data_IF_804895696683
#
_entry.id   IF_804895696683
#
_cell.length_a   1.000
_cell.length_b   1.000
_cell.length_c   1.000
_cell.angle_alpha   90.00
_cell.angle_beta   90.00
_cell.angle_gamma   90.00
#
_symmetry.space_group_name_H-M   'P 1'
#
loop_
_entity.id
_entity.type
_entity.pdbx_description
1 polymer ?
#
# COMPACT_ATOMS: atom_id res chain seq x y z
N UNK A 1 1.04 -3.58 -62.62
CA UNK A 1 1.41 -4.02 -61.50
C UNK A 1 2.00 -3.41 -60.88
N UNK A 2 1.42 -2.31 -59.75
CA UNK A 2 2.31 -1.53 -58.74
C UNK A 2 2.36 -3.09 -57.69
N UNK A 3 3.52 -3.41 -57.44
CA UNK A 3 4.06 -4.27 -55.81
C UNK A 3 3.90 -3.19 -54.70
N UNK A 4 3.20 -3.40 -53.97
CA UNK A 4 3.26 -2.71 -52.31
C UNK A 4 3.86 -3.57 -51.82
N UNK A 5 5.27 -3.20 -51.55
CA UNK A 5 5.99 -4.26 -50.12
C UNK A 5 5.86 -3.35 -48.74
N UNK A 6 5.48 -3.87 -48.26
CA UNK A 6 4.77 -3.71 -46.86
C UNK A 6 5.60 -4.56 -46.11
N UNK A 7 6.59 -3.45 -45.74
CA UNK A 7 7.75 -3.38 -44.62
C UNK A 7 7.18 -3.49 -42.97
N UNK A 8 6.89 -4.97 -42.92
CA UNK A 8 6.74 -5.38 -41.44
C UNK A 8 7.84 -4.61 -40.64
N UNK A 9 7.57 -3.76 -39.79
CA UNK A 9 8.38 -2.92 -38.89
C UNK A 9 8.58 -3.80 -37.82
N UNK A 10 9.32 -4.85 -37.45
CA UNK A 10 9.79 -5.37 -36.24
C UNK A 10 9.78 -4.27 -35.12
N UNK A 11 8.40 -4.53 -33.86
CA UNK A 11 8.45 -3.71 -32.90
C UNK A 11 9.43 -3.94 -32.11
N UNK A 12 10.47 -3.42 -32.32
CA UNK A 12 11.33 -3.77 -30.96
C UNK A 12 10.57 -4.10 -29.43
N UNK A 13 11.09 -5.19 -28.84
CA UNK A 13 10.55 -5.55 -27.34
C UNK A 13 10.68 -3.95 -26.45
N UNK A 14 9.53 -3.44 -26.37
CA UNK A 14 9.44 -2.87 -25.34
C UNK A 14 10.37 -2.57 -24.23
N UNK A 15 10.99 -2.40 -23.71
CA UNK A 15 11.22 -2.79 -22.26
C UNK A 15 10.48 -2.36 -21.71
N UNK A 16 10.65 -3.18 -20.29
CA UNK A 16 8.76 -3.24 -19.68
C UNK A 16 9.25 -2.54 -18.92
N UNK A 17 7.78 -1.76 -18.71
CA UNK A 17 7.77 -0.29 -17.79
C UNK A 17 7.61 -0.51 -16.57
N UNK A 18 8.85 0.87 -15.92
CA UNK A 18 8.21 0.72 -14.29
C UNK A 18 7.15 1.18 -13.77
N UNK A 19 6.78 0.46 -12.80
CA UNK A 19 5.10 0.52 -12.13
C UNK A 19 5.45 1.51 -10.85
N UNK A 20 4.42 2.52 -11.06
CA UNK A 20 4.72 2.80 -9.55
C UNK A 20 3.78 3.56 -9.08
N UNK A 21 2.96 2.68 -7.81
CA UNK A 21 1.16 3.29 -7.12
C UNK A 21 1.50 3.74 -6.16
N UNK A 22 1.02 5.10 -6.38
CA UNK A 22 0.35 6.08 -5.08
C UNK A 22 -0.40 5.41 -4.67
N UNK A 23 -0.85 5.21 -3.32
CA UNK A 23 -2.33 4.89 -2.77
C UNK A 23 -2.59 5.81 -1.76
N UNK A 24 -3.48 6.80 -2.36
CA UNK A 24 -4.48 7.92 -1.10
C UNK A 24 -5.48 7.23 -0.25
N UNK A 25 -4.49 7.48 1.20
CA UNK A 25 -5.83 6.60 2.08
C UNK A 25 -6.56 7.69 2.89
N UNK A 26 -8.18 8.17 2.99
CA UNK A 26 -9.31 8.24 2.96
C UNK A 26 -8.68 9.94 2.40
N UNK A 27 -8.09 10.03 1.33
CA UNK A 27 -8.18 11.61 0.17
C UNK A 27 -9.17 11.13 -0.67
N UNK A 28 -10.12 12.65 -0.45
CA UNK A 28 -11.71 12.75 -1.29
C UNK A 28 -11.33 13.08 -2.51
N UNK A 29 -12.12 12.40 -3.77
CA UNK A 29 -12.29 13.35 -4.77
C UNK A 29 -11.63 14.60 -5.00
N UNK A 30 -12.49 15.35 -3.93
CA UNK A 30 -12.52 17.44 -3.72
C UNK A 30 -11.29 17.41 -3.17
N UNK A 31 -10.45 16.88 -2.46
CA UNK A 31 -9.02 17.58 -2.14
C UNK A 31 -7.52 16.98 -3.16
N UNK A 32 -8.01 16.90 -4.42
CA UNK A 32 -7.23 16.71 -5.45
C UNK A 32 -7.90 18.01 -6.54
N UNK A 33 -6.58 18.98 -6.85
CA UNK A 33 -6.67 19.60 -7.32
C UNK A 33 -7.61 20.10 -8.88
N UNK A 34 -6.82 18.61 -9.48
CA UNK A 34 -7.18 18.25 -10.77
C UNK A 34 -8.91 18.60 -10.90
N UNK A 35 -9.68 17.62 -9.96
CA UNK A 35 -10.79 17.47 -9.74
C UNK A 35 -12.10 19.09 -9.53
N UNK A 36 -11.51 19.24 -8.66
CA UNK A 36 -11.87 21.02 -8.50
C UNK A 36 -11.45 21.98 -8.71
N UNK A 37 -10.67 22.06 -9.46
CA UNK A 37 -9.40 23.02 -9.46
C UNK A 37 -9.19 24.27 -8.93
N UNK A 38 -8.75 23.73 -7.44
CA UNK A 38 -9.07 23.94 -6.18
C UNK A 38 -10.04 25.08 -5.54
N UNK A 39 -11.33 24.24 -5.72
CA UNK A 39 -12.54 25.14 -5.07
C UNK A 39 -12.08 24.85 -3.48
N UNK A 40 -12.27 23.45 -2.98
CA UNK A 40 -11.93 23.26 -1.81
C UNK A 40 -10.46 23.93 -1.39
N UNK A 41 -9.84 24.70 -1.71
CA UNK A 41 -8.46 25.47 -0.98
C UNK A 41 -7.10 24.42 -1.31
N UNK A 42 -7.25 23.50 -1.94
CA UNK A 42 -6.10 22.41 -1.63
C UNK A 42 -5.23 22.55 -2.89
N UNK A 43 -4.35 22.63 -3.21
CA UNK A 43 -3.37 22.66 -4.21
C UNK A 43 -2.51 20.96 -3.98
N UNK A 44 -2.98 20.47 -5.56
CA UNK A 44 -1.86 19.35 -5.35
C UNK A 44 -1.15 19.45 -6.72
N UNK A 45 -0.27 20.41 -7.00
CA UNK A 45 0.38 20.33 -8.38
C UNK A 45 1.34 19.11 -9.00
N UNK A 46 1.68 18.55 -8.15
CA UNK A 46 2.54 17.32 -8.84
C UNK A 46 1.78 16.50 -8.86
N UNK A 47 0.65 15.82 -8.58
CA UNK A 47 -0.98 14.99 -9.21
C UNK A 47 -1.55 15.52 -10.11
N UNK A 48 -1.62 17.08 -10.13
CA UNK A 48 -2.46 17.62 -11.10
C UNK A 48 -1.46 17.74 -12.44
N UNK A 49 -0.26 17.74 -12.46
CA UNK A 49 0.74 17.45 -13.52
C UNK A 49 0.18 15.71 -14.36
N UNK A 50 0.57 15.08 -13.12
CA UNK A 50 0.60 13.26 -13.56
C UNK A 50 -0.80 13.28 -14.61
N UNK A 51 -1.82 13.97 -13.93
CA UNK A 51 -2.79 14.36 -14.66
C UNK A 51 -2.75 14.47 -16.36
N UNK A 52 -1.99 15.60 -16.14
CA UNK A 52 -2.55 16.51 -17.60
C UNK A 52 -0.94 15.45 -18.55
N UNK A 53 0.24 15.09 -18.15
CA UNK A 53 0.56 13.98 -18.91
C UNK A 53 0.30 12.81 -19.44
N UNK A 54 -0.64 12.60 -18.01
CA UNK A 54 -1.36 11.03 -18.65
C UNK A 54 -2.63 10.84 -18.28
N UNK A 55 -3.23 10.18 -18.20
CA UNK A 55 -4.91 10.13 -18.43
C UNK A 55 -5.66 10.31 -16.75
N UNK A 56 -6.57 10.81 -16.66
CA UNK A 56 -7.69 11.46 -15.74
C UNK A 56 -8.92 10.53 -15.92
N UNK A 57 -9.10 9.75 -14.49
CA UNK A 57 -10.65 8.82 -14.64
C UNK A 57 -11.31 9.92 -14.23
N UNK A 58 -12.69 9.84 -14.59
CA UNK A 58 -13.71 10.81 -14.06
C UNK A 58 -14.69 9.96 -13.22
N UNK A 59 -15.02 8.51 -13.30
CA UNK A 59 -15.73 7.49 -12.74
C UNK A 59 -14.88 6.51 -12.20
N UNK A 60 -14.10 5.93 -11.03
CA UNK A 60 -13.50 5.02 -11.14
C UNK A 60 -13.67 5.07 -9.33
N UNK A 61 -14.64 3.94 -9.03
CA UNK A 61 -14.92 3.33 -7.36
C UNK A 61 -13.90 3.14 -6.86
N UNK A 62 -13.95 2.84 -5.91
CA UNK A 62 -12.93 2.51 -4.68
C UNK A 62 -14.03 1.32 -3.55
N UNK A 63 -13.79 0.59 -3.07
CA UNK A 63 -14.18 -0.20 -1.76
C UNK A 63 -15.02 0.79 -0.32
N UNK A 64 -15.51 0.45 0.14
CA UNK A 64 -16.38 1.13 1.51
C UNK A 64 -15.58 1.63 2.87
N UNK A 65 -13.94 0.88 2.38
CA UNK A 65 -12.80 0.82 3.30
C UNK A 65 -11.46 0.60 3.12
N UNK A 66 -10.75 1.14 3.89
CA UNK A 66 -9.19 1.08 3.60
C UNK A 66 -8.86 -0.92 3.24
N UNK A 67 -9.01 -1.22 4.00
CA UNK A 67 -8.75 -2.72 3.87
C UNK A 67 -9.17 -3.76 2.76
N UNK A 68 -10.66 -3.15 2.45
CA UNK A 68 -11.37 -3.56 1.21
C UNK A 68 -10.50 -3.29 0.02
N UNK A 69 -10.55 -1.86 0.10
CA UNK A 69 -10.47 -1.45 -1.26
C UNK A 69 -8.43 -1.77 -1.47
N UNK A 70 -7.63 -2.33 0.14
CA UNK A 70 -6.38 -2.66 -0.25
C UNK A 70 -5.97 -3.92 -0.77
N UNK A 71 -7.05 -4.92 -0.25
CA UNK A 71 -7.18 -6.49 -0.61
C UNK A 71 -8.18 -6.38 -2.23
N UNK A 72 -8.76 -5.65 -2.31
CA UNK A 72 -9.05 -5.50 -4.15
C UNK A 72 -8.31 -5.18 -4.99
N UNK A 73 -7.54 -4.31 -4.52
CA UNK A 73 -6.45 -3.76 -5.20
C UNK A 73 -5.21 -4.66 -5.63
N UNK A 74 -4.58 -4.97 -4.50
CA UNK A 74 -3.50 -5.67 -4.87
C UNK A 74 -3.67 -7.36 -5.01
N UNK A 75 -4.67 -7.40 -5.17
CA UNK A 75 -4.99 -9.28 -5.68
C UNK A 75 -5.95 -9.27 -6.60
N UNK A 76 -6.66 -8.42 -6.68
CA UNK A 76 -7.46 -8.08 -7.97
C UNK A 76 -8.88 -8.63 -7.90
N UNK A 77 -9.26 -9.12 -6.91
CA UNK A 77 -10.49 -9.96 -6.35
C UNK A 77 -11.35 -8.53 -5.96
N UNK A 78 -12.54 -9.07 -5.74
CA UNK A 78 -13.69 -8.57 -4.92
C UNK A 78 -13.55 -9.24 -3.36
N UNK A 79 -13.88 -8.12 -2.88
CA UNK A 79 -13.73 -8.53 -1.34
C UNK A 79 -14.54 -9.77 -0.78
N UNK A 80 -16.06 -10.07 -1.70
CA UNK A 80 -16.31 -11.10 -1.35
C UNK A 80 -15.84 -12.36 -1.87
N UNK A 81 -14.75 -12.27 -1.88
CA UNK A 81 -13.83 -13.43 -2.41
C UNK A 81 -12.54 -13.37 -1.89
N UNK A 82 -11.99 -12.28 -1.54
CA UNK A 82 -10.84 -12.46 -0.39
C UNK A 82 -11.40 -12.56 1.55
N UNK A 83 -12.73 -12.35 1.44
CA UNK A 83 -13.42 -12.17 2.89
C UNK A 83 -12.95 -10.66 3.24
N UNK A 84 -12.26 -9.74 3.09
CA UNK A 84 -11.47 -9.05 3.38
C UNK A 84 -12.45 -7.47 3.29
N UNK A 85 -13.83 -7.96 4.06
CA UNK A 85 -14.54 -6.56 3.55
C UNK A 85 -14.60 -5.66 4.73
N UNK A 86 -13.75 -5.99 5.61
CA UNK A 86 -14.24 -4.22 6.50
C UNK A 86 -12.62 -4.21 7.15
N UNK A 87 -12.24 -3.21 8.00
CA UNK A 87 -11.32 -2.79 8.59
C UNK A 87 -10.84 -3.89 9.32
N UNK A 88 -9.45 -4.74 9.36
CA UNK A 88 -8.83 -5.29 10.24
C UNK A 88 -8.36 -4.74 11.47
N UNK A 89 -8.39 -5.16 12.50
CA UNK A 89 -8.20 -4.74 13.72
C UNK A 89 -6.58 -4.68 14.64
N UNK A 90 -6.28 -4.65 15.05
CA UNK A 90 -4.94 -5.36 16.14
C UNK A 90 -5.43 -6.49 16.61
N UNK A 91 -4.91 -7.93 16.05
CA UNK A 91 -4.72 -8.54 16.69
C UNK A 91 -6.25 -9.80 16.57
N UNK A 92 -6.42 -9.30 14.76
CA UNK A 92 -7.50 -9.62 14.08
C UNK A 92 -6.94 -11.17 13.00
N UNK A 93 -7.92 -12.22 13.19
CA UNK A 93 -7.29 -13.36 12.77
C UNK A 93 -7.15 -12.88 11.03
N UNK A 94 -8.41 -12.24 10.75
CA UNK A 94 -8.74 -11.84 9.33
C UNK A 94 -7.50 -11.34 8.78
N UNK A 95 -7.03 -11.51 7.52
CA UNK A 95 -6.04 -10.91 6.63
C UNK A 95 -5.51 -11.81 5.24
N UNK A 96 -4.88 -11.32 4.77
CA UNK A 96 -3.94 -12.06 3.46
C UNK A 96 -4.09 -13.22 3.89
N UNK A 97 -4.83 -14.22 2.49
CA UNK A 97 -4.36 -15.69 2.90
C UNK A 97 -3.28 -16.38 1.44
N UNK A 98 -2.66 -17.09 2.07
CA UNK A 98 -1.66 -17.81 1.22
C UNK A 98 -2.61 -18.04 -0.31
N UNK A 99 -3.58 -18.28 -0.77
CA UNK A 99 -4.25 -18.03 -1.92
C UNK A 99 -4.53 -17.23 -2.62
N UNK A 100 -4.28 -16.04 -1.42
CA UNK A 100 -5.07 -14.80 -2.17
C UNK A 100 -3.65 -14.51 -3.56
N UNK A 101 -4.06 -14.07 -4.61
CA UNK A 101 -2.71 -13.77 -5.62
C UNK A 101 -2.30 -12.38 -5.39
N UNK A 102 -1.22 -12.02 -5.55
CA UNK A 102 -1.22 -10.74 -5.81
C UNK A 102 -0.48 -10.33 -6.82
N UNK A 103 -0.43 -8.86 -7.29
CA UNK A 103 0.19 -8.26 -8.18
C UNK A 103 1.75 -8.52 -8.56
N UNK A 104 2.01 -8.27 -7.12
CA UNK A 104 3.87 -8.40 -7.21
C UNK A 104 4.05 -9.99 -7.18
N UNK A 105 3.13 -10.73 -6.62
CA UNK A 105 3.42 -12.59 -7.34
C UNK A 105 3.54 -12.99 -8.54
N UNK A 106 2.52 -11.95 -9.36
CA UNK A 106 2.02 -12.05 -10.54
C UNK A 106 3.67 -11.20 -11.58
N UNK A 107 3.85 -10.18 -11.14
CA UNK A 107 4.89 -9.55 -11.32
C UNK A 107 6.36 -10.50 -11.38
N UNK A 108 6.88 -10.67 -10.74
CA UNK A 108 8.07 -11.18 -9.96
C UNK A 108 8.67 -12.24 -11.08
N UNK A 109 7.43 -13.11 -11.83
CA UNK A 109 8.48 -14.26 -12.51
C UNK A 109 8.85 -13.84 -14.25
N UNK A 110 8.10 -12.23 -14.41
CA UNK A 110 8.35 -11.23 -15.38
C UNK A 110 9.72 -10.74 -15.28
N UNK A 111 10.61 -10.66 -13.66
CA UNK A 111 11.86 -9.88 -13.39
C UNK A 111 11.96 -8.63 -12.85
N UNK A 112 10.46 -8.31 -12.49
CA UNK A 112 10.39 -7.24 -11.30
C UNK A 112 10.65 -7.16 -10.29
N UNK A 113 11.71 -5.95 -9.73
CA UNK A 113 11.69 -6.08 -8.41
C UNK A 113 10.53 -5.47 -7.91
N UNK A 114 10.18 -5.65 -6.46
CA UNK A 114 8.62 -5.37 -5.49
C UNK A 114 8.86 -4.90 -4.54
N UNK A 115 8.16 -3.90 -4.41
CA UNK A 115 8.17 -3.61 -2.66
C UNK A 115 6.90 -2.55 -2.49
N UNK A 116 6.49 -2.36 -1.36
CA UNK A 116 5.81 -1.69 -0.53
C UNK A 116 5.74 -0.81 0.62
N UNK A 117 5.78 0.36 0.68
CA UNK A 117 5.92 1.19 1.38
C UNK A 117 4.71 2.11 1.92
N UNK A 118 4.78 2.06 3.14
CA UNK A 118 3.71 3.07 3.60
C UNK A 118 2.53 1.95 4.49
N UNK A 119 1.33 2.27 4.55
CA UNK A 119 -0.06 1.29 5.26
C UNK A 119 -0.33 0.14 4.61
N UNK A 120 -0.10 -1.23 5.06
CA UNK A 120 -0.25 -2.07 4.58
C UNK A 120 -2.10 -2.84 4.97
N UNK A 121 -2.27 -2.96 5.59
CA UNK A 121 -3.80 -2.69 6.34
C UNK A 121 -4.14 -4.29 6.02
N UNK A 122 -3.85 -5.29 5.74
CA UNK A 122 -4.08 -7.03 5.41
C UNK A 122 -3.57 -7.65 5.96
N UNK A 123 -3.98 -7.07 7.24
CA UNK A 123 -3.25 -8.55 8.46
C UNK A 123 -2.04 -7.94 8.98
N UNK A 124 -2.20 -8.35 10.21
CA UNK A 124 -0.98 -8.36 11.13
C UNK A 124 0.43 -9.46 11.83
N UNK A 125 0.11 -10.89 11.73
CA UNK A 125 0.49 -11.87 11.45
C UNK A 125 2.01 -11.51 10.42
N UNK A 126 3.00 -12.76 10.49
CA UNK A 126 4.19 -12.32 10.15
C UNK A 126 3.43 -13.07 8.54
N UNK A 127 2.79 -14.23 8.60
CA UNK A 127 2.46 -14.70 7.19
C UNK A 127 1.98 -13.95 6.52
N UNK A 128 0.88 -12.92 7.03
CA UNK A 128 0.10 -11.88 6.23
C UNK A 128 1.26 -10.64 5.37
N UNK A 129 2.32 -10.86 5.95
CA UNK A 129 3.02 -9.10 5.54
C UNK A 129 3.65 -9.50 4.22
N UNK A 130 4.01 -8.28 3.34
CA UNK A 130 3.48 -8.56 1.85
C UNK A 130 4.76 -9.10 1.53
N UNK A 131 5.62 -9.35 2.30
CA UNK A 131 6.91 -9.99 1.77
C UNK A 131 6.71 -11.36 1.57
N UNK A 132 5.67 -11.88 1.90
CA UNK A 132 5.12 -13.19 2.24
C UNK A 132 3.89 -13.83 1.48
N UNK A 133 3.60 -12.09 0.45
CA UNK A 133 3.09 -12.15 -1.26
C UNK A 133 3.43 -11.69 -1.79
N UNK A 134 4.61 -11.83 -2.28
CA UNK A 134 5.74 -11.40 -3.27
C UNK A 134 6.74 -10.13 -3.63
N UNK A 135 5.69 -9.53 -2.07
CA UNK A 135 7.24 -8.21 -2.61
C UNK A 135 8.27 -8.75 -1.83
N UNK A 136 9.43 -8.16 -2.37
CA UNK A 136 11.11 -8.22 -1.76
C UNK A 136 10.88 -8.02 -0.63
N UNK A 137 10.31 -6.60 -0.59
CA UNK A 137 10.85 -5.53 0.62
C UNK A 137 9.36 -4.57 1.12
N UNK A 138 9.10 -4.78 2.22
CA UNK A 138 7.67 -3.95 2.71
C UNK A 138 8.22 -2.91 3.89
N UNK A 139 7.85 -2.00 3.67
CA UNK A 139 8.42 -0.65 5.16
C UNK A 139 7.06 -0.12 5.40
N UNK A 140 6.72 -0.42 6.75
CA UNK A 140 5.30 0.44 6.98
C UNK A 140 4.46 -0.22 7.74
N UNK A 141 3.27 0.10 8.12
CA UNK A 141 2.65 -0.13 9.54
C UNK A 141 1.67 -0.60 8.90
N UNK A 142 1.04 -1.33 10.08
CA UNK A 142 -0.02 -2.45 9.53
C UNK A 142 -1.80 -1.86 9.81
N UNK A 143 -2.08 -1.40 10.61
CA UNK A 143 -3.40 -0.38 10.76
C UNK A 143 -3.46 1.35 10.14
N UNK A 144 -4.57 1.41 10.22
CA UNK A 144 -4.45 3.27 10.58
C UNK A 144 -4.29 3.75 11.44
N UNK A 145 -3.84 5.45 11.29
CA UNK A 145 -3.09 5.54 12.38
C UNK A 145 -3.70 5.63 13.95
N UNK A 146 -5.18 5.89 13.61
CA UNK A 146 -5.66 6.01 14.87
C UNK A 146 -5.67 4.89 16.25
N UNK A 147 -5.50 3.08 15.15
CA UNK A 147 -5.33 2.55 15.95
C UNK A 147 -3.72 2.45 16.43
N UNK A 148 -2.81 2.83 15.86
CA UNK A 148 -1.53 3.26 16.24
C UNK A 148 -1.66 3.91 17.16
N UNK A 149 -2.06 5.54 17.08
CA UNK A 149 -2.45 6.06 18.27
C UNK A 149 -2.94 5.59 19.25
N UNK A 150 -3.91 4.49 19.73
CA UNK A 150 -4.72 4.31 20.87
C UNK A 150 -3.45 3.92 21.99
N UNK A 151 -2.31 3.22 21.60
CA UNK A 151 -1.63 3.19 23.21
C UNK A 151 -1.10 4.38 23.70
N UNK A 152 -1.55 5.21 23.04
CA UNK A 152 -1.05 6.60 23.80
C UNK A 152 -2.61 7.66 24.27
N UNK A 153 -3.36 6.84 24.81
CA UNK A 153 -4.74 7.58 25.04
C UNK A 153 -5.04 6.88 26.48
N UNK A 154 -5.75 8.25 27.23
CA UNK A 154 -5.31 7.82 29.12
C UNK A 154 -6.44 6.74 29.12
N UNK A 155 -6.92 6.70 28.17
CA UNK A 155 -8.46 5.51 28.82
C UNK A 155 -7.92 4.11 28.22
N UNK A 156 -6.60 3.87 27.57
CA UNK A 156 -6.18 2.56 26.88
C UNK A 156 -5.67 1.72 27.84
N UNK A 157 -6.00 0.26 28.24
CA UNK A 157 -5.85 -0.95 29.00
C UNK A 157 -4.83 -0.63 29.07
N UNK A 158 -4.46 -0.76 30.92
CA UNK A 158 -2.82 -1.92 31.16
C UNK A 158 -2.84 -2.89 31.39
N UNK A 159 -1.92 -3.61 31.18
CA UNK A 159 -1.81 -4.91 31.45
C UNK A 159 -2.05 -5.36 32.94
N UNK A 160 -1.84 -4.13 33.59
CA UNK A 160 -2.35 -4.22 35.44
C UNK A 160 -3.97 -4.53 35.27
N UNK A 161 -4.63 -4.10 34.84
CA UNK A 161 -6.31 -3.66 34.73
C UNK A 161 -6.63 -5.27 33.94
N UNK A 162 -5.85 -5.58 32.57
CA UNK A 162 -6.34 -6.40 31.90
C UNK A 162 -4.99 -7.29 31.37
N UNK A 163 -4.74 -8.33 32.13
CA UNK A 163 -3.77 -8.97 31.86
C UNK A 163 -3.06 -9.41 30.38
N UNK A 164 -2.44 -9.11 29.68
CA UNK A 164 -1.98 -9.53 28.23
C UNK A 164 -3.01 -8.63 27.18
N UNK A 165 -3.72 -7.30 27.45
CA UNK A 165 -4.42 -6.58 26.65
C UNK A 165 -2.97 -6.04 25.51
N UNK A 166 -1.97 -5.67 25.99
CA UNK A 166 -1.27 -4.81 24.77
C UNK A 166 -0.84 -6.25 24.02
N UNK A 167 -0.52 -6.94 24.66
CA UNK A 167 0.38 -8.23 23.74
C UNK A 167 -0.77 -8.58 22.80
N UNK A 168 -1.65 -8.78 23.14
CA UNK A 168 -2.52 -9.28 22.21
C UNK A 168 -3.82 -8.34 20.97
N UNK A 169 -3.90 -6.95 21.70
CA UNK A 169 -4.59 -6.03 21.32
C UNK A 169 -3.84 -5.04 20.64
N UNK A 170 -2.69 -4.74 20.87
CA UNK A 170 -1.86 -3.87 20.94
C UNK A 170 -1.65 -3.82 19.37
N UNK A 171 -1.18 -2.68 18.65
CA UNK A 171 -0.76 -2.68 17.34
C UNK A 171 0.92 -2.92 16.89
N UNK A 172 1.24 -3.58 16.69
CA UNK A 172 2.53 -3.79 16.15
C UNK A 172 2.89 -2.21 15.58
N UNK A 173 3.85 -2.08 15.42
CA UNK A 173 5.03 -1.22 15.75
C UNK A 173 5.04 -0.94 13.86
N UNK A 174 6.34 0.08 13.62
CA UNK A 174 6.03 0.22 11.58
C UNK A 174 7.55 -0.77 11.51
N UNK A 175 7.16 -2.24 10.41
CA UNK A 175 7.80 -3.12 10.24
C UNK A 175 8.91 -2.87 9.18
N UNK A 176 9.93 -3.43 9.02
CA UNK A 176 10.55 -3.59 7.84
C UNK A 176 10.77 -4.78 7.73
N UNK A 177 10.08 -5.63 6.67
CA UNK A 177 10.63 -7.05 6.34
C UNK A 177 11.19 -7.18 4.91
N UNK A 178 11.66 -8.38 4.33
CA UNK A 178 12.29 -8.20 3.25
C UNK A 178 12.18 -10.01 3.25
N UNK A 179 12.26 -10.23 1.90
CA UNK A 179 12.04 -11.81 0.75
C UNK A 179 12.56 -12.89 1.25
N UNK A 180 13.18 -12.63 2.05
CA UNK A 180 14.51 -13.37 2.91
C UNK A 180 13.88 -14.11 4.23
N UNK A 181 13.15 -13.57 4.54
CA UNK A 181 12.53 -13.84 5.99
C UNK A 181 12.63 -12.98 7.47
N UNK A 182 13.47 -12.21 6.64
CA UNK A 182 14.09 -11.34 7.78
C UNK A 182 12.67 -9.87 8.45
N UNK A 183 12.27 -9.85 9.34
CA UNK A 183 11.65 -9.04 9.91
C UNK A 183 11.67 -8.18 11.07
N UNK A 184 12.26 -6.69 10.99
CA UNK A 184 12.30 -5.94 12.01
C UNK A 184 11.30 -5.21 12.57
N UNK A 185 11.04 -5.07 13.75
CA UNK A 185 10.01 -4.39 14.03
C UNK A 185 10.91 -3.16 14.54
N UNK A 186 10.52 -1.51 14.11
CA UNK A 186 11.52 -0.28 14.09
C UNK A 186 10.82 0.25 15.00
N UNK A 187 9.98 -0.12 16.44
CA UNK A 187 9.32 0.30 17.01
C UNK A 187 8.00 0.81 16.94
N UNK A 188 7.14 1.64 17.55
CA UNK A 188 5.60 1.68 17.69
C UNK A 188 6.09 2.68 16.96
N UNK A 189 4.74 3.66 15.89
CA UNK A 189 4.33 4.57 15.17
C UNK A 189 3.65 5.39 16.39
N UNK A 190 4.11 6.16 17.09
CA UNK A 190 3.57 7.07 17.79
C UNK A 190 3.17 8.40 17.32
N UNK A 191 2.31 9.21 17.97
CA UNK A 191 1.84 10.52 17.50
C UNK A 191 3.14 10.89 17.41
N UNK A 192 4.23 10.83 17.83
CA UNK A 192 5.45 11.93 17.20
C UNK A 192 5.98 11.30 16.56
N UNK A 193 6.00 10.10 15.72
CA UNK A 193 6.52 9.50 15.10
C UNK A 193 5.84 10.04 13.65
N UNK A 194 4.34 9.77 14.31
CA UNK A 194 3.22 9.93 12.80
C UNK A 194 3.73 11.54 12.24
N UNK A 195 4.03 12.94 12.82
CA UNK A 195 4.27 13.87 11.95
C UNK A 195 5.55 13.44 10.72
N UNK A 196 6.01 12.61 10.89
CA UNK A 196 7.15 12.45 9.82
C UNK A 196 7.34 11.11 9.04
N UNK A 197 6.61 10.37 9.79
CA UNK A 197 6.33 8.58 8.96
C UNK A 197 6.36 8.70 7.07
N UNK A 198 5.12 9.78 7.01
CA UNK A 198 5.67 9.96 5.38
C UNK A 198 6.81 10.57 4.49
N UNK A 199 7.67 11.10 5.38
CA UNK A 199 8.53 11.47 4.85
C UNK A 199 10.06 9.94 4.71
N UNK A 200 9.53 9.71 6.05
CA UNK A 200 10.61 8.42 6.42
C UNK A 200 9.90 7.03 4.71
N UNK A 201 8.96 6.77 4.88
CA UNK A 201 8.32 6.24 3.75
C UNK A 201 8.28 6.69 2.18
N UNK A 202 8.64 7.97 1.77
CA UNK A 202 9.12 9.10 0.74
C UNK A 202 10.53 8.60 0.58
N UNK A 203 11.34 8.40 1.75
CA UNK A 203 12.83 8.38 1.32
C UNK A 203 13.02 6.84 0.72
N UNK A 204 12.44 5.81 1.50
CA UNK A 204 12.57 4.30 1.28
C UNK A 204 12.41 4.24 0.30
N UNK A 205 11.18 4.90 -0.17
CA UNK A 205 10.42 4.22 -1.76
C UNK A 205 11.28 4.76 -3.37
N UNK A 206 11.97 6.45 -2.46
CA UNK A 206 12.52 6.66 -3.66
C UNK A 206 14.09 5.93 -3.68
N UNK A 207 15.08 5.42 -2.60
CA UNK A 207 16.03 4.36 -2.59
C UNK A 207 15.78 3.18 -3.06
N UNK A 208 14.78 2.64 -3.02
CA UNK A 208 14.32 1.30 -3.58
C UNK A 208 14.00 1.44 -5.03
N UNK A 209 13.77 3.22 -5.58
CA UNK A 209 13.41 3.17 -6.74
C UNK A 209 15.04 3.33 -7.73
N UNK A 210 15.94 3.85 -7.32
CA UNK A 210 16.86 4.11 -7.16
C UNK A 210 17.88 2.74 -7.33
N UNK A 211 17.89 2.06 -6.56
CA UNK A 211 18.52 0.95 -6.39
C UNK A 211 18.16 -0.33 -7.46
N UNK A 212 16.90 -0.35 -7.97
CA UNK A 212 16.12 -0.77 -9.39
C UNK A 212 16.26 -0.60 -10.29
N UNK A 213 16.87 0.60 -10.37
CA UNK A 213 16.92 0.87 -11.64
C UNK A 213 17.87 0.86 -12.87
#
# INVERSE_FOLDING_TARGET
MLALTFSAGVAAARDKPNIVIIWGDDIGQSNLSVYTRGLMGYQTPNIDRVAAEGMLFTDYYGEQSCTAGRSAFITGQSVFRTGLSKVGMPGALEGMQPEDPTIAELLKPHGYATAQFGKNHLGDRDDMLPTNHGFDEFYGNLYHLNAEAEPEHPDYPTDEEIPGFSERFGPRGVIHSYADGRIEDTGPLTRKRMETIDDDVAARAADFIERSA
#
